data_IF_426230623008
#
_entry.id   IF_426230623008
#
_cell.length_a   1.000
_cell.length_b   1.000
_cell.length_c   1.000
_cell.angle_alpha   90.00
_cell.angle_beta   90.00
_cell.angle_gamma   90.00
#
_symmetry.space_group_name_H-M   'P 1'
#
loop_
_entity.id
_entity.type
_entity.pdbx_description
1 polymer ?
#
# COMPACT_ATOMS: atom_id res chain seq x y z
N UNK A 1 -0.11 38.52 6.50
CA UNK A 1 1.05 38.00 7.35
C UNK A 1 1.58 36.89 6.86
N UNK A 2 2.40 37.14 6.16
CA UNK A 2 3.73 36.06 6.22
C UNK A 2 4.57 36.23 7.28
N UNK A 3 4.02 35.38 8.81
CA UNK A 3 4.99 34.98 9.49
C UNK A 3 6.34 33.84 9.32
N UNK A 4 6.92 33.74 9.52
CA UNK A 4 7.43 32.53 9.73
C UNK A 4 8.74 32.43 8.92
N UNK A 5 9.76 31.48 8.73
CA UNK A 5 11.15 31.08 8.25
C UNK A 5 10.55 30.80 6.54
N UNK A 6 10.64 31.43 5.55
CA UNK A 6 10.12 31.11 4.73
C UNK A 6 10.94 29.91 3.68
N UNK A 7 12.00 30.20 3.82
CA UNK A 7 13.40 29.39 3.44
C UNK A 7 14.18 28.25 3.92
N UNK A 8 13.08 27.64 4.90
CA UNK A 8 13.17 26.50 5.35
C UNK A 8 12.50 25.50 4.81
N UNK A 9 13.53 24.28 4.24
CA UNK A 9 12.97 23.41 3.22
C UNK A 9 12.07 22.89 3.76
N UNK A 10 11.11 22.42 5.09
CA UNK A 10 10.39 21.93 5.81
C UNK A 10 8.95 22.47 5.47
N UNK A 11 9.08 24.01 6.17
CA UNK A 11 8.36 25.14 5.41
C UNK A 11 7.48 25.01 4.25
N UNK A 12 8.61 24.81 3.38
CA UNK A 12 8.40 24.83 1.69
C UNK A 12 7.64 23.42 1.37
N UNK A 13 8.31 22.13 1.77
CA UNK A 13 7.42 21.09 1.13
C UNK A 13 6.02 20.99 1.81
N UNK A 14 5.95 21.21 3.20
CA UNK A 14 4.55 21.52 3.82
C UNK A 14 3.31 22.42 2.85
N UNK A 15 4.07 23.57 2.64
CA UNK A 15 3.42 24.37 1.38
C UNK A 15 2.52 23.75 0.41
N UNK A 16 3.78 22.81 -0.39
CA UNK A 16 3.46 22.30 -1.39
C UNK A 16 2.54 21.16 -1.22
N UNK A 17 2.16 20.77 0.03
CA UNK A 17 1.80 19.50 0.23
C UNK A 17 -0.14 20.10 0.35
N UNK A 18 -0.16 21.29 0.91
CA UNK A 18 -1.19 21.65 0.90
C UNK A 18 -1.95 22.22 0.10
N UNK A 19 -0.85 22.64 -1.10
CA UNK A 19 -1.11 23.08 -2.44
C UNK A 19 -1.66 21.92 -3.10
N UNK A 20 -1.18 20.32 -2.98
CA UNK A 20 -1.79 19.52 -3.31
C UNK A 20 -3.00 18.65 -2.80
N UNK A 21 -3.01 19.04 -1.34
CA UNK A 21 -4.40 18.63 -1.03
C UNK A 21 -5.75 19.68 -1.27
N UNK A 22 -5.86 20.84 -1.82
CA UNK A 22 -6.43 21.05 -1.96
C UNK A 22 -6.61 21.10 -3.70
N UNK A 23 -5.72 20.51 -4.78
CA UNK A 23 -5.71 20.67 -5.68
C UNK A 23 -7.12 19.20 -5.68
N UNK A 24 -6.66 18.22 -5.12
CA UNK A 24 -7.25 17.02 -5.46
C UNK A 24 -8.45 17.11 -4.34
N UNK A 25 -8.78 18.02 -3.64
CA UNK A 25 -10.34 18.08 -2.87
C UNK A 25 -10.96 19.13 -4.37
N UNK A 26 -10.83 19.53 -5.05
CA UNK A 26 -11.51 20.23 -5.68
C UNK A 26 -11.46 19.36 -7.46
N UNK A 27 -10.57 18.33 -7.28
CA UNK A 27 -10.77 17.38 -8.11
C UNK A 27 -11.86 16.34 -8.09
N UNK A 28 -12.04 16.01 -6.63
CA UNK A 28 -12.84 14.76 -6.61
C UNK A 28 -14.49 15.66 -6.41
N UNK A 29 -14.22 16.97 -5.96
CA UNK A 29 -15.74 17.50 -6.31
C UNK A 29 -15.86 17.80 -7.76
N UNK A 30 -15.14 18.15 -8.53
CA UNK A 30 -15.60 18.67 -10.05
C UNK A 30 -15.53 17.73 -11.08
N UNK A 31 -14.95 16.03 -10.78
CA UNK A 31 -14.70 15.28 -11.81
C UNK A 31 -15.80 14.19 -11.99
N UNK A 32 -16.76 14.16 -11.06
CA UNK A 32 -18.27 13.45 -11.27
C UNK A 32 -19.42 14.63 -11.06
N UNK A 33 -20.02 14.25 -11.92
CA UNK A 33 -20.99 15.65 -12.66
C UNK A 33 -22.43 14.91 -11.89
N UNK A 34 -22.59 14.22 -10.47
CA UNK A 34 -23.86 13.35 -9.86
C UNK A 34 -23.35 12.72 -8.91
N UNK A 35 -22.51 13.73 -7.81
CA UNK A 35 -22.25 13.20 -6.25
C UNK A 35 -23.25 13.52 -5.37
N UNK A 36 -23.62 12.70 -4.73
CA UNK A 36 -24.38 12.89 -3.68
C UNK A 36 -24.05 13.07 -2.44
N UNK A 37 -24.61 13.81 -1.44
CA UNK A 37 -23.84 13.84 0.28
C UNK A 37 -22.66 13.12 0.52
N UNK A 38 -23.39 11.41 0.30
CA UNK A 38 -22.58 10.34 0.73
C UNK A 38 -21.69 10.35 -0.25
N UNK A 39 -21.37 10.19 -1.25
CA UNK A 39 -20.29 10.23 -2.33
C UNK A 39 -18.86 11.33 -2.21
N UNK A 40 -19.67 12.40 -1.47
CA UNK A 40 -18.68 13.50 -1.11
C UNK A 40 -18.49 13.14 0.17
N UNK A 41 -19.11 12.76 1.48
CA UNK A 41 -18.49 12.05 2.35
C UNK A 41 -17.55 11.08 2.39
N UNK A 42 -17.57 9.94 1.84
CA UNK A 42 -16.82 9.08 1.40
C UNK A 42 -15.25 9.68 0.81
N UNK A 43 -15.52 10.55 -0.24
CA UNK A 43 -14.31 10.91 -0.71
C UNK A 43 -13.68 11.41 -0.03
N UNK A 44 -13.98 12.61 1.40
CA UNK A 44 -13.12 13.00 1.77
C UNK A 44 -12.69 12.21 3.00
N UNK A 45 -13.30 10.95 3.33
CA UNK A 45 -12.82 9.58 4.49
C UNK A 45 -11.74 9.43 3.57
N UNK A 46 -11.89 8.59 2.29
CA UNK A 46 -10.96 8.55 1.23
C UNK A 46 -9.14 9.26 1.17
N UNK A 47 -9.83 10.11 0.91
CA UNK A 47 -8.22 11.71 1.30
C UNK A 47 -7.62 11.19 2.57
N UNK A 48 -8.40 11.30 3.77
CA UNK A 48 -7.98 11.23 5.07
C UNK A 48 -7.33 10.04 5.51
N UNK A 49 -8.37 8.94 4.75
CA UNK A 49 -7.68 7.91 4.84
C UNK A 49 -5.83 7.25 4.22
N UNK A 50 -6.00 8.09 2.91
CA UNK A 50 -4.73 8.30 2.15
C UNK A 50 -3.97 8.90 2.63
N UNK A 51 -3.99 10.15 3.38
CA UNK A 51 -3.47 10.74 3.89
C UNK A 51 -2.43 10.20 5.45
N UNK A 52 -3.49 9.72 6.15
CA UNK A 52 -3.05 8.73 7.52
C UNK A 52 -2.11 7.75 7.26
N UNK A 53 -2.83 6.56 6.01
CA UNK A 53 -1.51 6.29 5.42
C UNK A 53 -0.11 6.20 5.09
N UNK A 54 0.02 7.81 4.27
CA UNK A 54 1.32 8.35 3.60
C UNK A 54 1.80 8.75 4.63
N UNK A 55 1.52 9.28 5.96
CA UNK A 55 2.26 9.48 7.22
C UNK A 55 2.56 8.73 8.16
N UNK A 56 1.98 7.65 7.68
CA UNK A 56 2.93 6.37 8.45
C UNK A 56 3.59 5.66 8.06
N UNK A 57 3.23 5.62 6.28
CA UNK A 57 4.60 5.27 5.88
C UNK A 57 5.79 6.02 5.24
N UNK A 58 5.58 7.47 5.36
CA UNK A 58 6.83 7.96 4.70
C UNK A 58 7.50 9.07 5.67
N UNK A 59 6.14 9.25 7.03
CA UNK A 59 6.69 10.66 8.10
C UNK A 59 7.21 9.85 9.11
N UNK A 60 6.68 9.02 9.72
CA UNK A 60 6.89 7.93 11.01
C UNK A 60 7.78 7.09 10.48
N UNK A 61 7.98 6.41 9.37
CA UNK A 61 8.52 5.20 9.42
C UNK A 61 9.87 5.15 8.14
N UNK A 62 10.87 4.65 8.52
CA UNK A 62 12.41 5.07 7.71
C UNK A 62 12.80 3.82 7.71
N UNK A 63 13.71 3.47 6.83
CA UNK A 63 13.97 2.30 6.27
C UNK A 63 15.43 1.72 7.25
N UNK A 64 16.05 2.85 7.37
CA UNK A 64 17.00 2.69 8.55
C UNK A 64 16.16 2.55 10.28
N UNK A 65 15.59 2.31 10.46
CA UNK A 65 14.55 1.82 11.60
C UNK A 65 13.15 1.44 11.08
N UNK A 66 13.33 0.19 10.23
CA UNK A 66 11.63 0.31 10.11
C UNK A 66 10.80 -0.61 11.02
N UNK A 67 9.08 -0.33 10.78
CA UNK A 67 8.57 -1.44 11.63
C UNK A 67 7.34 -1.85 10.73
N UNK A 68 6.61 -2.64 10.89
CA UNK A 68 5.19 -2.52 10.33
C UNK A 68 4.40 -1.79 10.45
N UNK A 69 3.49 -0.98 8.67
CA UNK A 69 2.51 -0.05 10.09
C UNK A 69 1.35 -0.64 8.97
N UNK A 70 0.03 -0.60 9.11
CA UNK A 70 -1.05 -1.45 8.99
C UNK A 70 -1.77 -0.21 7.98
N UNK A 71 -1.66 -0.58 6.76
CA UNK A 71 -2.39 0.12 5.54
C UNK A 71 -3.13 -0.09 5.07
N UNK A 72 -3.79 -1.27 5.10
CA UNK A 72 -5.56 -1.50 5.58
C UNK A 72 -5.77 -2.45 6.06
N UNK A 73 -7.24 -2.17 7.11
CA UNK A 73 -8.24 -2.73 7.76
C UNK A 73 -9.38 -2.77 7.59
N UNK A 74 -10.09 -3.55 8.41
CA UNK A 74 -12.05 -3.51 8.25
C UNK A 74 -12.15 -1.84 7.81
N UNK A 75 -11.61 -0.89 8.39
CA UNK A 75 -11.83 0.56 8.50
C UNK A 75 -11.11 1.59 8.05
N UNK A 76 -9.99 1.09 7.46
CA UNK A 76 -8.98 2.14 6.68
C UNK A 76 -8.70 1.21 5.30
N UNK A 77 -9.50 1.86 4.13
CA UNK A 77 -9.56 1.43 3.16
C UNK A 77 -8.46 2.04 1.59
N UNK A 78 -7.77 0.75 1.09
CA UNK A 78 -7.06 1.91 -0.03
C UNK A 78 -7.15 0.93 -0.75
N UNK A 79 -7.70 1.32 -2.63
CA UNK A 79 -7.49 0.80 -3.91
C UNK A 79 -7.90 -0.39 -4.48
N UNK A 80 -9.04 -0.16 -3.79
CA UNK A 80 -10.15 -1.55 -3.82
C UNK A 80 -9.52 -2.79 -3.13
N UNK A 81 -9.04 -2.27 -1.95
CA UNK A 81 -8.65 -3.59 -0.84
C UNK A 81 -9.75 -4.82 -0.92
N UNK A 82 -9.07 -5.97 0.05
CA UNK A 82 -10.41 -7.20 0.29
C UNK A 82 -10.60 -7.04 1.48
N UNK A 83 -12.13 -6.77 1.42
CA UNK A 83 -12.72 -6.85 2.74
C UNK A 83 -12.07 -7.71 3.88
N UNK A 84 -11.76 -9.05 3.75
CA UNK A 84 -11.14 -10.32 4.96
C UNK A 84 -9.55 -10.08 4.91
N UNK A 85 -9.24 -9.01 4.47
CA UNK A 85 -7.81 -8.91 4.76
C UNK A 85 -6.65 -7.75 5.71
N UNK A 86 -5.97 -7.68 5.92
CA UNK A 86 -4.57 -6.77 6.78
C UNK A 86 -3.84 -6.70 5.89
N UNK A 87 -3.13 -5.28 5.70
CA UNK A 87 -1.89 -5.35 4.80
C UNK A 87 -0.87 -4.25 5.58
N UNK A 88 -0.17 -4.96 5.56
CA UNK A 88 1.06 -4.29 6.62
C UNK A 88 2.54 -3.26 5.51
N UNK A 89 2.60 -2.56 5.80
CA UNK A 89 3.84 -1.55 4.80
C UNK A 89 5.17 -1.47 5.81
N UNK A 90 6.10 -2.15 5.56
CA UNK A 90 7.74 -1.45 5.32
C UNK A 90 8.15 -0.92 4.55
N UNK A 91 9.22 0.12 5.22
CA UNK A 91 10.37 0.77 3.99
C UNK A 91 11.08 0.00 4.16
N UNK A 92 12.15 0.04 3.04
CA UNK A 92 12.99 -0.44 2.44
C UNK A 92 14.19 0.05 2.21
N UNK A 93 15.18 -0.18 2.27
CA UNK A 93 16.48 0.35 1.81
C UNK A 93 17.29 -1.07 0.75
N UNK A 94 16.96 -1.14 -0.37
CA UNK A 94 17.63 -2.44 -1.78
C UNK A 94 19.20 -2.51 -1.25
N UNK A 95 20.26 -1.58 -0.82
CA UNK A 95 21.08 -2.26 -0.35
C UNK A 95 21.31 -2.77 1.19
N UNK A 96 20.22 -2.79 1.79
CA UNK A 96 20.68 -3.44 3.59
C UNK A 96 19.76 -4.50 3.39
N UNK A 97 20.39 -5.31 4.11
CA UNK A 97 19.60 -6.73 4.62
C UNK A 97 18.67 -6.34 5.93
N UNK A 98 17.51 -7.03 5.85
CA UNK A 98 16.41 -6.83 7.02
C UNK A 98 16.05 -8.57 7.39
N UNK A 99 15.82 -8.44 8.15
CA UNK A 99 14.74 -9.88 8.93
C UNK A 99 13.58 -9.54 9.35
N UNK A 100 12.54 -10.24 8.17
CA UNK A 100 11.54 -10.78 9.15
C UNK A 100 10.75 -11.67 9.83
N UNK A 101 10.07 -11.33 11.01
CA UNK A 101 9.60 -12.21 11.63
C UNK A 101 8.17 -12.24 11.57
N UNK A 102 7.24 -13.63 11.75
CA UNK A 102 5.95 -13.40 11.92
C UNK A 102 5.52 -14.89 12.10
N UNK A 103 4.41 -15.07 12.35
CA UNK A 103 3.65 -16.59 12.80
C UNK A 103 2.52 -16.89 11.48
N UNK A 104 1.91 -17.92 11.41
CA UNK A 104 0.97 -17.80 10.76
C UNK A 104 -0.52 -17.67 11.34
N UNK A 105 -1.12 -17.68 12.25
CA UNK A 105 -1.79 -17.41 13.09
C UNK A 105 -3.50 -18.30 12.57
N UNK A 106 -3.96 -17.73 12.59
CA UNK A 106 -5.32 -17.73 11.73
C UNK A 106 -5.83 -17.60 10.62
N UNK A 107 -4.36 -17.09 9.79
CA UNK A 107 -4.48 -16.41 8.58
C UNK A 107 -4.37 -18.05 7.52
N UNK A 108 -5.53 -17.68 6.52
CA UNK A 108 -5.65 -18.54 5.39
C UNK A 108 -4.30 -18.51 4.31
N UNK A 109 -3.97 -17.10 4.20
CA UNK A 109 -2.78 -16.38 3.36
C UNK A 109 -2.04 -15.74 3.96
N UNK A 110 -0.96 -15.90 3.90
CA UNK A 110 0.32 -14.38 3.72
C UNK A 110 0.97 -15.05 2.66
N UNK A 111 1.14 -13.36 2.18
CA UNK A 111 1.85 -12.95 1.11
C UNK A 111 2.74 -11.90 1.64
N UNK A 112 4.13 -11.75 1.31
CA UNK A 112 5.04 -10.78 1.01
C UNK A 112 5.35 -10.55 -0.27
N UNK A 113 5.16 -9.29 -0.73
CA UNK A 113 5.87 -8.86 -1.59
C UNK A 113 6.77 -7.50 -1.93
N UNK A 114 7.74 -7.47 -1.86
CA UNK A 114 8.96 -6.67 -2.61
C UNK A 114 8.23 -5.78 -3.79
N UNK A 115 8.47 -4.59 -3.53
CA UNK A 115 8.56 -3.46 -4.20
C UNK A 115 9.67 -2.37 -4.67
N UNK A 116 9.87 -1.86 -6.10
CA UNK A 116 10.54 -1.13 -6.18
C UNK A 116 10.42 -0.06 -7.40
N UNK A 117 11.32 0.19 -8.32
CA UNK A 117 10.68 1.08 -9.24
C UNK A 117 11.84 2.45 -9.76
N UNK A 118 12.01 2.76 -10.70
CA UNK A 118 12.99 3.96 -11.50
C UNK A 118 12.02 5.43 -11.19
N UNK A 119 10.92 5.23 -11.26
CA UNK A 119 10.11 6.48 -10.74
C UNK A 119 8.83 5.91 -9.64
N UNK A 120 8.50 7.02 -9.10
CA UNK A 120 7.17 7.02 -8.55
C UNK A 120 6.04 6.44 -9.43
N UNK A 121 6.00 7.04 -10.24
CA UNK A 121 5.04 5.98 -11.81
C UNK A 121 5.25 4.84 -11.94
N UNK A 122 6.31 4.28 -11.66
CA UNK A 122 6.23 2.84 -11.96
C UNK A 122 6.55 2.20 -10.69
N UNK A 123 5.58 1.33 -10.08
CA UNK A 123 5.89 0.48 -9.10
C UNK A 123 6.12 -0.95 -10.02
N UNK A 124 7.52 -1.69 -9.54
CA UNK A 124 7.83 -3.04 -9.85
C UNK A 124 7.58 -3.92 -8.90
N UNK A 125 7.34 -5.25 -8.99
CA UNK A 125 7.04 -6.05 -8.14
C UNK A 125 8.82 -7.08 -8.53
N UNK A 126 9.42 -6.64 -7.28
CA UNK A 126 10.79 -7.48 -7.24
C UNK A 126 11.11 -8.55 -7.10
N UNK A 127 9.84 -8.74 -6.03
CA UNK A 127 10.14 -10.62 -5.58
C UNK A 127 8.55 -10.65 -4.57
N UNK A 128 7.98 -11.95 -5.06
CA UNK A 128 7.02 -12.28 -4.77
C UNK A 128 7.19 -13.60 -3.86
N UNK A 129 6.33 -13.92 -2.69
CA UNK A 129 6.32 -15.33 -1.54
C UNK A 129 5.28 -14.98 -1.11
N UNK A 130 4.73 -16.28 -0.75
CA UNK A 130 2.86 -16.73 -0.43
C UNK A 130 3.65 -17.63 0.88
N UNK A 131 2.05 -18.37 1.51
CA UNK A 131 2.70 -19.67 2.41
C UNK A 131 2.96 -20.41 2.03
N UNK A 132 3.29 -20.83 0.46
CA UNK A 132 3.57 -21.61 -0.05
C UNK A 132 5.08 -22.07 -0.15
N UNK A 133 5.84 -20.83 -0.13
CA UNK A 133 7.23 -20.74 0.02
C UNK A 133 7.53 -20.35 1.33
N UNK A 134 6.85 -20.39 2.68
CA UNK A 134 7.54 -19.79 3.54
C UNK A 134 7.53 -21.26 4.31
N UNK A 135 8.22 -21.01 4.87
CA UNK A 135 8.99 -22.45 5.68
C UNK A 135 9.02 -22.23 7.21
N UNK A 136 7.72 -22.38 7.71
CA UNK A 136 7.09 -22.60 8.65
C UNK A 136 7.61 -24.14 9.91
N UNK A 137 7.98 -23.16 11.30
CA UNK A 137 8.09 -24.55 12.08
C UNK A 137 6.36 -24.95 12.81
N UNK A 138 6.20 -26.01 13.47
CA UNK A 138 4.68 -26.43 13.79
C UNK A 138 4.39 -25.65 14.57
N UNK A 139 4.79 -24.40 15.56
CA UNK A 139 3.49 -23.23 15.94
C UNK A 139 3.55 -22.48 14.96
N UNK A 140 3.80 -22.61 13.29
CA UNK A 140 3.23 -21.70 12.25
C UNK A 140 4.56 -20.43 12.19
N UNK A 141 5.54 -20.44 13.19
CA UNK A 141 6.44 -19.27 12.82
C UNK A 141 7.62 -19.25 11.62
N UNK A 142 7.73 -18.36 11.36
CA UNK A 142 8.49 -18.10 10.12
C UNK A 142 9.08 -17.21 9.90
N UNK A 143 10.32 -16.84 9.69
CA UNK A 143 11.89 -15.92 8.92
C UNK A 143 12.12 -16.43 7.71
N UNK A 144 12.27 -14.44 7.12
CA UNK A 144 12.67 -14.16 5.99
C UNK A 144 13.68 -13.53 6.25
N UNK A 145 15.01 -13.19 4.87
CA UNK A 145 15.70 -12.59 5.04
C UNK A 145 15.70 -11.97 3.95
N UNK A 146 15.31 -10.55 3.74
CA UNK A 146 15.49 -9.57 2.60
C UNK A 146 17.48 -8.87 2.23
N UNK A 147 17.72 -9.15 1.48
CA UNK A 147 19.03 -8.53 1.03
C UNK A 147 19.43 -8.83 -0.21
N UNK A 148 20.60 -7.99 -0.29
CA UNK A 148 20.99 -7.27 -1.92
C UNK A 148 21.92 -9.00 -2.31
N UNK A 149 22.48 -9.52 -1.24
CA UNK A 149 23.32 -10.49 -2.07
C UNK A 149 22.24 -11.74 -2.53
N UNK A 150 23.00 -12.76 -3.53
CA UNK A 150 22.61 -13.95 -4.37
C UNK A 150 21.79 -14.86 -3.63
N UNK A 151 22.51 -15.22 -2.45
CA UNK A 151 22.00 -15.91 -1.18
C UNK A 151 22.13 -15.82 -0.04
N UNK A 152 21.79 -15.74 1.15
CA UNK A 152 21.53 -15.52 2.02
C UNK A 152 21.29 -16.30 3.62
N UNK A 153 22.00 -17.02 4.08
CA UNK A 153 22.15 -18.14 5.01
C UNK A 153 21.18 -18.23 6.23
N UNK A 154 21.02 -16.53 6.86
CA UNK A 154 20.81 -16.14 8.07
C UNK A 154 19.07 -16.68 8.11
N UNK A 155 18.33 -17.27 7.44
CA UNK A 155 16.76 -18.02 7.40
C UNK A 155 16.63 -18.74 6.42
N UNK A 156 15.81 -19.62 6.40
CA UNK A 156 15.17 -20.54 5.93
C UNK A 156 14.70 -19.91 4.49
N UNK A 157 14.55 -19.29 4.38
CA UNK A 157 13.85 -18.17 3.12
C UNK A 157 14.60 -16.96 3.06
N UNK A 158 15.07 -16.52 1.94
CA UNK A 158 15.42 -15.43 1.47
C UNK A 158 15.16 -14.76 -0.09
N UNK A 159 14.81 -13.62 0.23
CA UNK A 159 14.47 -12.52 -1.15
C UNK A 159 15.30 -11.79 -1.47
N UNK A 160 15.79 -11.95 -2.74
CA UNK A 160 16.86 -10.92 -3.30
C UNK A 160 16.41 -9.48 -3.53
N UNK A 161 16.90 -8.34 -2.74
CA UNK A 161 16.73 -6.91 -3.33
C UNK A 161 17.50 -6.67 -4.20
N UNK A 162 16.95 -5.50 -5.06
CA UNK A 162 17.90 -4.78 -5.94
C UNK A 162 18.09 -3.10 -5.62
N UNK A 163 18.83 -2.57 -6.11
CA UNK A 163 19.23 -1.49 -5.18
C UNK A 163 17.99 -0.12 -5.22
N UNK A 164 16.63 -0.24 -6.18
CA UNK A 164 15.85 0.48 -6.18
C UNK A 164 14.89 0.16 -5.69
N UNK A 165 14.96 -1.28 -4.69
CA UNK A 165 13.75 -1.75 -3.36
C UNK A 165 13.73 -0.56 -2.78
N UNK A 166 12.58 -0.50 -1.98
CA UNK A 166 12.07 1.17 -1.54
C UNK A 166 10.91 0.45 -0.31
N UNK A 167 10.24 -1.29 -0.29
CA UNK A 167 9.31 -1.12 0.23
C UNK A 167 8.74 -3.03 0.40
N UNK A 168 8.14 -3.58 1.31
CA UNK A 168 7.87 -4.84 1.56
C UNK A 168 6.60 -4.31 2.20
N UNK A 169 5.42 -5.01 1.50
CA UNK A 169 3.98 -5.24 1.55
C UNK A 169 3.73 -6.66 2.07
N UNK A 170 3.12 -6.87 3.33
CA UNK A 170 2.52 -7.78 3.95
C UNK A 170 0.99 -8.63 3.62
N UNK A 171 0.52 -9.24 3.14
CA UNK A 171 -1.00 -9.49 3.22
C UNK A 171 -1.26 -10.62 3.80
N UNK A 172 -2.45 -10.44 4.60
CA UNK A 172 -2.96 -11.71 5.53
C UNK A 172 -4.76 -11.41 5.13
N UNK A 173 -5.24 -12.80 4.37
CA UNK A 173 -6.57 -13.23 4.30
C UNK A 173 -6.92 -14.07 5.01
N UNK A 174 -8.54 -14.13 5.19
CA UNK A 174 -8.76 -14.70 6.24
C UNK A 174 -10.56 -15.30 5.49
N UNK A 175 -10.46 -16.61 5.53
CA UNK A 175 -11.82 -17.09 5.19
C UNK A 175 -12.96 -16.72 5.76
N UNK A 176 -12.85 -16.29 7.31
CA UNK A 176 -13.71 -15.84 7.90
C UNK A 176 -13.55 -14.26 7.98
N UNK A 177 -14.67 -13.23 8.95
CA UNK A 177 -14.20 -11.94 9.22
C UNK A 177 -13.53 -11.69 10.49
N UNK A 178 -12.65 -13.20 11.12
CA UNK A 178 -12.31 -12.93 12.07
C UNK A 178 -10.46 -13.02 12.19
N UNK A 179 -10.51 -11.83 11.58
CA UNK A 179 -9.54 -10.74 12.09
C UNK A 179 -8.72 -10.88 13.17
N UNK A 180 -9.21 -11.32 14.32
CA UNK A 180 -8.82 -11.06 15.62
C UNK A 180 -7.74 -12.01 15.56
N UNK A 181 -7.25 -13.01 15.13
CA UNK A 181 -6.33 -13.85 15.11
C UNK A 181 -5.25 -13.46 13.95
N UNK A 182 -4.87 -12.43 13.96
CA UNK A 182 -4.13 -11.84 12.82
C UNK A 182 -2.37 -12.01 13.57
N UNK A 183 -1.33 -12.10 12.34
CA UNK A 183 0.00 -12.10 12.71
C UNK A 183 0.66 -10.45 13.00
N UNK A 184 1.08 -10.91 14.18
CA UNK A 184 1.89 -9.47 14.31
C UNK A 184 3.79 -9.86 13.26
N UNK A 185 3.83 -8.90 12.52
CA UNK A 185 5.13 -9.17 12.04
C UNK A 185 6.27 -8.10 12.31
N UNK A 186 7.86 -8.57 12.55
CA UNK A 186 8.65 -7.91 13.12
C UNK A 186 9.65 -7.69 11.51
N UNK A 187 10.46 -6.92 11.87
CA UNK A 187 11.20 -6.15 10.91
C UNK A 187 12.50 -5.67 11.59
N UNK A 188 13.87 -6.42 11.21
CA UNK A 188 14.83 -5.65 11.82
C UNK A 188 15.81 -5.79 10.84
N UNK A 189 16.70 -4.99 10.73
CA UNK A 189 18.19 -4.53 10.41
C UNK A 189 19.04 -5.43 10.56
N UNK A 190 19.95 -6.12 9.33
CA UNK A 190 20.86 -6.83 10.00
C UNK A 190 22.48 -6.59 9.44
N UNK A 191 22.69 -4.90 9.57
CA UNK A 191 23.87 -4.81 8.76
C UNK A 191 24.56 -4.23 10.31
N UNK A 192 25.91 -3.87 10.44
CA UNK A 192 26.39 -3.50 11.89
C UNK A 192 26.37 -2.65 12.03
N UNK A 193 25.86 -1.20 11.01
CA UNK A 193 25.76 0.43 10.94
C UNK A 193 24.78 0.65 10.98
N UNK A 194 23.73 0.63 11.58
CA UNK A 194 22.44 1.82 11.71
C UNK A 194 22.84 3.34 12.08
N UNK A 195 23.05 3.84 10.87
CA UNK A 195 23.06 5.28 11.27
C UNK A 195 22.16 6.19 12.18
N UNK A 196 22.33 7.12 13.06
CA UNK A 196 21.27 7.62 13.70
C UNK A 196 20.56 8.11 12.63
N UNK A 197 19.32 8.40 13.24
CA UNK A 197 18.11 8.72 12.72
C UNK A 197 18.33 10.61 12.53
N UNK A 198 18.96 11.29 11.47
CA UNK A 198 18.97 12.27 10.91
C UNK A 198 17.97 13.17 11.47
N UNK A 199 17.62 13.86 12.55
CA UNK A 199 16.30 14.83 12.74
C UNK A 199 16.83 16.05 12.33
N UNK A 200 16.22 16.87 11.62
CA UNK A 200 16.23 17.96 10.64
C UNK A 200 15.78 18.39 9.60
N UNK A 201 15.34 19.95 9.19
CA UNK A 201 14.42 20.09 8.87
C UNK A 201 14.46 19.88 6.84
N UNK A 202 16.16 19.64 6.22
CA UNK A 202 16.18 18.58 5.37
C UNK A 202 15.54 17.54 5.13
N UNK A 203 15.34 16.66 6.56
CA UNK A 203 15.22 15.16 6.29
C UNK A 203 13.55 15.32 6.41
N UNK A 204 12.70 16.05 7.22
CA UNK A 204 11.47 16.44 6.90
C UNK A 204 10.98 16.44 5.64
N UNK A 205 11.81 17.84 5.08
CA UNK A 205 11.39 18.30 3.83
C UNK A 205 11.19 16.82 3.04
N UNK A 206 12.16 16.27 3.17
CA UNK A 206 12.27 14.94 1.96
C UNK A 206 10.85 14.03 2.35
N UNK A 207 10.97 13.49 3.41
CA UNK A 207 9.53 12.66 4.09
C UNK A 207 8.17 13.49 3.42
N UNK A 208 8.34 14.60 3.46
CA UNK A 208 6.73 15.57 3.39
C UNK A 208 6.79 15.50 1.97
N UNK A 209 7.74 15.71 0.98
CA UNK A 209 7.71 15.34 -0.41
C UNK A 209 7.49 13.98 -0.76
N UNK A 210 7.99 12.83 0.24
CA UNK A 210 7.38 11.36 -0.65
C UNK A 210 6.03 11.27 0.42
N UNK A 211 5.02 12.03 1.00
CA UNK A 211 4.13 11.90 1.44
C UNK A 211 2.90 12.64 0.48
N UNK A 212 3.46 13.83 -0.16
CA UNK A 212 3.34 14.51 -1.27
C UNK A 212 2.95 13.91 -2.50
N UNK A 213 3.97 13.18 -2.96
CA UNK A 213 4.00 12.12 -4.38
C UNK A 213 3.36 10.79 -3.80
N UNK A 214 3.35 10.37 -2.81
CA UNK A 214 2.20 9.19 -2.30
C UNK A 214 0.92 10.00 -2.83
N UNK A 215 0.43 10.54 -2.21
CA UNK A 215 -1.23 11.36 -2.40
C UNK A 215 -1.44 11.73 -3.75
N UNK A 216 -0.19 12.37 -4.41
CA UNK A 216 -0.31 12.44 -5.86
C UNK A 216 -0.72 11.10 -6.95
N UNK A 217 0.34 10.26 -6.31
CA UNK A 217 -0.08 8.88 -7.18
C UNK A 217 -1.41 8.63 -6.78
N UNK A 218 -1.77 8.47 -6.21
CA UNK A 218 -3.57 7.97 -6.00
C UNK A 218 -4.57 8.77 -5.97
N UNK A 219 -4.02 10.84 -6.21
CA UNK A 219 -5.34 11.11 -6.64
C UNK A 219 -5.21 11.29 -8.55
N UNK A 220 -3.92 10.55 -9.00
CA UNK A 220 -4.25 10.86 -10.46
C UNK A 220 -4.77 9.23 -10.62
N UNK A 221 -4.81 7.98 -9.51
CA UNK A 221 -5.85 7.38 -9.74
C UNK A 221 -7.61 7.03 -9.28
N UNK A 222 -7.66 8.08 -8.88
CA UNK A 222 -8.80 8.38 -8.15
C UNK A 222 -9.40 9.67 -7.72
N UNK A 223 -10.26 9.85 -8.03
CA UNK A 223 -11.82 9.26 -8.35
C UNK A 223 -11.70 8.66 -9.76
N UNK A 224 -11.80 7.12 -9.82
CA UNK A 224 -12.29 6.33 -11.49
C UNK A 224 -13.41 7.30 -11.89
N UNK A 225 -13.39 7.83 -13.27
CA UNK A 225 -14.48 8.19 -13.76
C UNK A 225 -15.89 7.54 -14.06
N UNK A 226 -17.12 7.95 -13.85
CA UNK A 226 -18.04 6.81 -14.44
C UNK A 226 -17.94 6.53 -15.74
N UNK A 227 -18.70 5.31 -15.62
CA UNK A 227 -18.99 5.42 -17.21
C UNK A 227 -20.06 6.47 -17.92
N UNK A 228 -19.42 6.90 -18.87
CA UNK A 228 -20.56 7.69 -20.19
C UNK A 228 -21.39 7.01 -20.39
N UNK A 229 -21.72 5.80 -20.53
CA UNK A 229 -22.55 4.87 -21.40
C UNK A 229 -23.39 3.39 -20.03
N UNK A 230 -24.54 3.72 -20.23
CA UNK A 230 -25.46 3.28 -19.82
C UNK A 230 -25.27 1.71 -19.37
N UNK A 231 -24.70 1.07 -20.39
CA UNK A 231 -24.49 -0.23 -21.12
C UNK A 231 -23.10 -0.54 -20.03
N UNK A 232 -22.01 0.04 -20.05
CA UNK A 232 -21.24 -0.45 -19.07
C UNK A 232 -21.17 -0.91 -17.55
N UNK A 233 -22.52 0.01 -16.78
CA UNK A 233 -23.25 -0.41 -15.92
C UNK A 233 -23.51 -1.72 -15.68
N UNK A 234 -23.45 -1.85 -14.37
CA UNK A 234 -23.70 -3.94 -13.59
C UNK A 234 -23.18 -4.58 -14.90
N UNK A 235 -21.94 -4.35 -15.34
CA UNK A 235 -21.25 -5.64 -15.66
C UNK A 235 -19.51 -5.74 -15.00
N UNK A 236 -19.28 -7.30 -14.96
CA UNK A 236 -17.90 -7.25 -14.43
C UNK A 236 -16.93 -7.77 -15.56
N UNK A 237 -15.55 -7.21 -15.55
CA UNK A 237 -14.95 -7.47 -16.68
C UNK A 237 -14.76 -9.00 -16.49
N UNK A 238 -13.74 -8.85 -17.77
CA UNK A 238 -12.98 -10.74 -17.06
C UNK A 238 -12.16 -10.84 -16.40
N UNK A 239 -11.87 -11.24 -15.56
CA UNK A 239 -10.58 -12.13 -14.79
C UNK A 239 -9.33 -11.85 -15.31
N UNK A 240 -8.63 -10.89 -14.25
CA UNK A 240 -7.08 -10.81 -15.24
C UNK A 240 -6.23 -10.53 -14.03
N UNK A 241 -5.11 -11.24 -14.02
CA UNK A 241 -3.76 -11.49 -13.25
C UNK A 241 -3.31 -10.11 -13.92
N UNK A 242 -2.56 -8.91 -12.76
CA UNK A 242 -1.88 -7.73 -12.70
C UNK A 242 -0.62 -8.65 -13.10
N UNK A 243 -0.14 -7.57 -14.04
CA UNK A 243 1.41 -7.89 -14.42
C UNK A 243 2.83 -7.56 -13.51
N UNK A 244 3.67 -7.42 -13.75
CA UNK A 244 5.21 -7.00 -13.02
C UNK A 244 4.77 -5.44 -12.98
N UNK A 245 4.84 -4.55 -13.98
CA UNK A 245 4.51 -3.25 -13.44
C UNK A 245 2.94 -3.04 -13.88
N UNK A 246 2.54 -2.75 -12.58
CA UNK A 246 1.23 -2.33 -12.41
C UNK A 246 0.98 -1.08 -12.15
N UNK A 247 2.13 0.03 -11.94
CA UNK A 247 1.85 1.32 -11.24
C UNK A 247 1.27 1.39 -9.88
N UNK A 248 0.61 0.54 -8.89
CA UNK A 248 0.31 0.17 -7.83
C UNK A 248 0.67 -0.59 -7.19
N UNK A 249 0.73 -1.08 -5.87
CA UNK A 249 1.07 -1.73 -4.60
C UNK A 249 -0.11 -2.93 -4.84
N UNK A 250 -0.34 -3.79 -6.50
CA UNK A 250 -0.64 -5.16 -6.80
C UNK A 250 -0.06 -6.27 -6.47
N UNK A 251 -0.12 -7.53 -6.57
CA UNK A 251 0.15 -8.63 -6.48
C UNK A 251 0.45 -9.75 -7.71
N UNK A 252 1.06 -10.32 -7.90
CA UNK A 252 1.29 -11.22 -9.42
C UNK A 252 0.23 -12.49 -9.05
N UNK A 253 -0.29 -12.86 -7.71
CA UNK A 253 -0.55 -14.08 -7.12
C UNK A 253 -1.97 -13.50 -7.37
N UNK A 254 -2.91 -12.60 -7.68
CA UNK A 254 -4.17 -12.33 -7.47
C UNK A 254 -4.64 -12.18 -9.07
N UNK A 255 -5.68 -12.70 -8.73
CA UNK A 255 -6.60 -12.36 -9.84
C UNK A 255 -7.85 -11.45 -9.66
N UNK A 256 -8.00 -10.64 -10.61
CA UNK A 256 -8.55 -8.90 -10.10
C UNK A 256 -10.12 -9.08 -11.75
N UNK A 257 -10.94 -8.62 -10.91
CA UNK A 257 -11.84 -8.20 -11.55
C UNK A 257 -13.07 -7.09 -11.14
N UNK A 258 -13.32 -5.78 -12.25
CA UNK A 258 -13.83 -4.58 -11.33
C UNK A 258 -14.92 -4.83 -12.31
N UNK A 259 -16.38 -4.18 -11.89
CA UNK A 259 -17.26 -3.45 -12.26
C UNK A 259 -18.00 -1.84 -12.00
N UNK A 260 -18.40 -1.42 -12.57
CA UNK A 260 -19.49 -0.19 -11.93
C UNK A 260 -20.86 -0.53 -11.66
N UNK A 261 -21.50 -0.29 -10.45
CA UNK A 261 -22.65 -0.47 -10.49
C UNK A 261 -23.65 0.26 -10.25
N UNK A 262 -24.82 0.24 -11.15
CA UNK A 262 -25.75 0.96 -10.53
C UNK A 262 -27.25 0.46 -10.48
N UNK A 263 -27.81 0.11 -9.27
CA UNK A 263 -28.60 -0.78 -9.19
C UNK A 263 -30.11 -0.19 -8.36
N UNK A 264 -31.15 0.23 -8.63
CA UNK A 264 -32.80 0.67 -7.93
C UNK A 264 -33.00 -0.42 -6.50
N UNK A 265 -33.39 0.87 -5.97
CA UNK A 265 -33.79 0.04 -4.64
C UNK A 265 -34.49 -1.44 -4.20
N UNK A 266 -35.57 -1.48 -5.83
CA UNK A 266 -36.02 -2.33 -6.12
C UNK A 266 -35.47 -3.88 -7.20
N UNK A 267 -34.30 -3.47 -7.06
CA UNK A 267 -33.74 -4.52 -8.28
C UNK A 267 -32.26 -5.11 -7.39
N UNK A 268 -31.65 -5.77 -8.34
CA UNK A 268 -30.67 -7.00 -7.73
C UNK A 268 -29.70 -7.22 -8.61
N UNK A 269 -28.67 -7.27 -8.71
CA UNK A 269 -27.30 -7.50 -9.56
C UNK A 269 -27.26 -9.30 -9.17
N UNK A 270 -27.06 -9.66 -10.37
CA UNK A 270 -27.18 -11.50 -10.21
C UNK A 270 -25.62 -11.67 -10.86
N UNK A 271 -24.62 -12.06 -10.35
CA UNK A 271 -23.36 -12.10 -10.55
C UNK A 271 -23.30 -13.66 -10.49
N UNK A 272 -22.93 -14.19 -11.70
CA UNK A 272 -22.51 -15.85 -11.82
C UNK A 272 -21.09 -16.23 -12.03
N UNK A 273 -20.53 -17.30 -11.28
CA UNK A 273 -19.48 -17.48 -11.92
C UNK A 273 -19.04 -18.77 -10.92
N UNK A 274 -17.50 -19.13 -11.18
CA UNK A 274 -16.98 -20.20 -11.03
C UNK A 274 -15.27 -19.61 -10.21
N UNK A 275 -14.78 -19.77 -9.09
CA UNK A 275 -13.93 -19.45 -8.44
C UNK A 275 -12.81 -20.18 -10.03
N UNK A 276 -12.02 -19.58 -10.77
CA UNK A 276 -11.29 -20.07 -11.62
C UNK A 276 -10.35 -21.67 -10.74
#
# INVERSE_FOLDING_TARGET
METGHPHNPATKAFRELLTLLKHTELQFLEERNQQDDIDIADAYKNLLDIFAIGVDCYIDNDAGNPHFTRIVSPWRKMGGDNAHALYDFAPLSGNRSYRVRGNRAGTAYIGMTLYGGESEDKIDVHANINTSHLKMDVAGDFCVVISPKAQDDRAPVHLKSSGNTNGVIMRQYFLDDNTSFHSDFTIEILDDNVAPQITGSETIARRITSLTRFIQGWSNMTPLPWPDQPEAYNQVCAPFNTGESTGHWSTPDNTHAFGFFKIADNEALVIKGYSP
#
